data_IF_460608184733
#
_entry.id   IF_460608184733
#
_cell.length_a   1.000
_cell.length_b   1.000
_cell.length_c   1.000
_cell.angle_alpha   90.00
_cell.angle_beta   90.00
_cell.angle_gamma   90.00
#
_symmetry.space_group_name_H-M   'P 1'
#
loop_
_entity.id
_entity.type
_entity.pdbx_description
1 polymer ?
#
# COMPACT_ATOMS: atom_id res chain seq x y z
N UNK A 1 8.97 3.30 -1.49
CA UNK A 1 8.93 4.32 -2.90
C UNK A 1 8.54 3.91 -4.27
N UNK A 2 8.05 4.82 -4.75
CA UNK A 2 7.49 4.45 -5.74
C UNK A 2 8.22 3.47 -7.08
N UNK A 3 9.36 3.92 -6.65
CA UNK A 3 10.42 2.75 -7.80
C UNK A 3 10.85 1.54 -7.04
N UNK A 4 10.24 0.99 -5.57
CA UNK A 4 9.91 -0.11 -5.39
C UNK A 4 9.65 -1.17 -5.96
N UNK A 5 8.89 -1.19 -7.14
CA UNK A 5 7.54 -2.24 -7.53
C UNK A 5 6.27 -1.64 -7.60
N UNK A 6 5.92 -0.95 -6.23
CA UNK A 6 4.40 -0.15 -6.05
C UNK A 6 3.60 0.66 -7.12
N UNK A 7 4.55 1.04 -8.50
CA UNK A 7 3.95 1.79 -9.67
C UNK A 7 3.61 0.59 -9.83
N UNK A 8 2.21 1.40 -11.10
CA UNK A 8 1.30 1.03 -12.11
C UNK A 8 1.25 2.36 -12.94
N UNK A 9 1.61 1.83 -14.44
CA UNK A 9 2.11 3.13 -15.63
C UNK A 9 1.46 2.47 -16.43
N UNK A 10 1.23 3.26 -17.26
CA UNK A 10 0.34 3.28 -18.84
C UNK A 10 -1.18 3.33 -18.33
N UNK A 11 -1.87 3.88 -17.22
CA UNK A 11 -2.84 3.87 -16.90
C UNK A 11 -3.88 4.72 -18.53
N UNK A 12 -5.13 4.76 -18.66
CA UNK A 12 -5.70 5.28 -19.56
C UNK A 12 -6.21 6.55 -19.40
N UNK A 13 -5.70 7.45 -20.04
CA UNK A 13 -5.81 8.86 -19.99
C UNK A 13 -6.97 9.35 -20.70
N UNK A 14 -8.45 9.63 -20.70
CA UNK A 14 -9.88 10.21 -21.40
C UNK A 14 -9.40 11.67 -21.40
N UNK A 15 -9.05 12.48 -22.41
CA UNK A 15 -9.06 13.73 -22.87
C UNK A 15 -10.46 14.49 -23.40
N UNK A 16 -10.71 15.63 -23.18
CA UNK A 16 -11.66 16.12 -23.17
C UNK A 16 -12.01 17.72 -23.17
N UNK A 17 -12.71 18.09 -23.92
CA UNK A 17 -12.83 19.93 -24.00
C UNK A 17 -13.63 20.15 -22.73
N UNK A 18 -12.81 21.44 -21.55
CA UNK A 18 -13.80 21.65 -20.61
C UNK A 18 -13.45 23.52 -20.63
N UNK A 19 -14.09 24.06 -20.44
CA UNK A 19 -13.71 25.65 -20.49
C UNK A 19 -13.09 26.10 -21.40
N UNK A 20 -12.86 25.86 -22.27
CA UNK A 20 -11.84 26.40 -23.21
C UNK A 20 -10.79 25.81 -23.59
N UNK A 21 -10.13 24.75 -22.63
CA UNK A 21 -9.23 24.28 -22.31
C UNK A 21 -9.59 23.04 -23.03
N UNK A 22 -8.52 21.84 -23.34
CA UNK A 22 -7.77 20.39 -22.83
C UNK A 22 -7.86 19.78 -22.08
N UNK A 23 -8.71 19.48 -21.38
CA UNK A 23 -8.69 18.83 -19.97
C UNK A 23 -8.44 17.08 -19.56
N UNK A 24 -7.44 16.43 -18.76
CA UNK A 24 -7.25 14.73 -18.98
C UNK A 24 -8.19 14.51 -17.44
N UNK A 25 -9.16 13.64 -18.26
CA UNK A 25 -9.96 13.13 -16.89
C UNK A 25 -8.43 12.27 -15.91
N UNK A 26 -8.70 12.19 -14.56
CA UNK A 26 -7.63 11.09 -14.22
C UNK A 26 -8.16 9.98 -14.14
N UNK A 27 -7.40 8.56 -14.10
CA UNK A 27 -7.83 7.77 -14.31
C UNK A 27 -7.88 6.98 -13.22
N UNK A 28 -7.89 7.66 -12.21
CA UNK A 28 -8.79 7.37 -10.72
C UNK A 28 -9.77 8.19 -10.43
N UNK A 29 -10.85 7.75 -9.51
CA UNK A 29 -11.88 8.12 -9.52
C UNK A 29 -11.56 9.64 -8.67
N UNK A 30 -10.77 9.60 -7.70
CA UNK A 30 -10.08 10.91 -7.16
C UNK A 30 -8.83 11.09 -7.14
N UNK A 31 -8.06 12.14 -6.81
CA UNK A 31 -6.60 12.65 -5.90
C UNK A 31 -6.44 12.01 -5.01
N UNK A 32 -5.83 11.57 -4.76
CA UNK A 32 -5.60 10.94 -3.11
C UNK A 32 -4.04 12.06 -2.47
N UNK A 33 -4.42 12.60 -2.06
CA UNK A 33 -3.28 13.85 -1.09
C UNK A 33 -2.24 12.50 -0.18
N UNK A 34 -0.70 12.94 -0.22
CA UNK A 34 -0.01 12.03 0.59
C UNK A 34 -0.55 11.81 2.11
N UNK A 35 -1.41 13.11 2.72
CA UNK A 35 -2.02 12.82 3.48
C UNK A 35 -3.11 11.68 3.88
N UNK A 36 -3.91 11.62 3.12
CA UNK A 36 -5.26 10.78 3.01
C UNK A 36 -4.72 9.74 2.60
N UNK A 37 -3.29 9.32 2.07
CA UNK A 37 -2.97 7.92 1.71
C UNK A 37 -2.45 7.61 3.52
N UNK A 38 -2.03 8.33 3.96
CA UNK A 38 -1.50 8.26 5.02
C UNK A 38 -2.43 7.60 6.00
N UNK A 39 -3.64 8.61 6.31
CA UNK A 39 -4.81 8.33 7.09
C UNK A 39 -5.43 6.70 6.62
N UNK A 40 -5.57 6.45 5.08
CA UNK A 40 -6.22 5.22 5.00
C UNK A 40 -4.98 4.02 5.61
N UNK A 41 -3.98 4.35 5.34
CA UNK A 41 -3.07 2.74 5.32
C UNK A 41 -2.96 3.46 7.32
N UNK A 42 -2.95 3.51 7.71
CA UNK A 42 -3.50 3.99 9.43
C UNK A 42 -4.58 3.37 9.46
N UNK A 43 -5.65 3.61 8.35
CA UNK A 43 -7.25 2.38 8.83
C UNK A 43 -7.01 1.07 7.51
N UNK A 44 -5.82 0.80 7.70
CA UNK A 44 -5.43 -0.64 6.79
C UNK A 44 -6.39 -0.12 5.58
N UNK A 45 -6.04 0.48 4.35
CA UNK A 45 -6.64 0.43 3.13
C UNK A 45 -5.03 0.61 2.66
N UNK A 46 -5.36 0.18 0.75
CA UNK A 46 -4.28 0.16 0.40
C UNK A 46 -4.35 1.00 -0.65
N UNK A 47 -4.35 2.53 -1.12
CA UNK A 47 -4.92 3.42 -1.50
C UNK A 47 -3.49 3.26 -3.05
N UNK A 48 -4.93 3.40 -4.24
CA UNK A 48 -3.85 3.96 -5.07
C UNK A 48 -3.97 5.56 -5.68
N UNK A 49 -2.20 5.98 -5.29
CA UNK A 49 -2.96 7.56 -5.66
C UNK A 49 -1.75 7.58 -6.96
N UNK A 50 -2.63 8.47 -7.85
CA UNK A 50 -2.20 8.72 -8.67
C UNK A 50 -0.89 10.22 -8.59
N UNK A 51 -0.32 10.02 -9.39
CA UNK A 51 0.73 11.02 -9.77
C UNK A 51 0.03 12.05 -11.09
N UNK A 52 0.01 13.20 -10.36
CA UNK A 52 -0.80 14.83 -11.23
C UNK A 52 0.04 15.01 -12.25
N UNK A 53 -0.50 14.96 -13.23
CA UNK A 53 -0.18 14.99 -14.70
C UNK A 53 0.52 14.16 -15.56
N UNK A 54 0.05 12.92 -15.16
CA UNK A 54 0.94 11.24 -15.53
C UNK A 54 -0.31 10.52 -15.82
N UNK A 55 0.13 9.59 -16.29
CA UNK A 55 -0.46 8.17 -16.54
C UNK A 55 0.07 6.98 -15.65
N UNK A 56 0.64 7.79 -14.20
CA UNK A 56 1.49 6.71 -13.77
C UNK A 56 0.54 6.92 -12.39
N UNK A 57 0.70 5.90 -11.49
CA UNK A 57 0.23 5.67 -10.06
C UNK A 57 0.81 4.87 -9.18
N UNK A 58 0.59 5.46 -7.98
CA UNK A 58 1.77 4.25 -7.45
C UNK A 58 0.63 3.84 -6.23
N UNK A 59 1.12 2.47 -5.21
CA UNK A 59 0.94 2.09 -4.04
C UNK A 59 2.49 2.35 -3.10
N UNK A 60 1.75 2.93 -2.07
CA UNK A 60 2.81 4.14 -1.25
C UNK A 60 2.99 2.71 -0.04
N UNK A 61 1.84 2.02 0.45
CA UNK A 61 2.11 1.26 1.66
C UNK A 61 0.90 0.53 1.12
N UNK A 62 1.25 -1.52 1.97
CA UNK A 62 0.76 -2.21 1.87
C UNK A 62 0.18 -2.52 3.34
N UNK A 63 -0.59 -1.86 3.99
CA UNK A 63 -1.12 -2.63 5.20
C UNK A 63 -2.62 -3.50 5.27
N UNK A 64 -2.61 -4.55 6.21
CA UNK A 64 -3.31 -5.19 6.20
C UNK A 64 -5.03 -4.34 7.11
N UNK A 65 -5.81 -4.99 7.16
CA UNK A 65 -6.96 -4.45 8.07
C UNK A 65 -7.13 -4.70 9.00
N UNK A 66 -5.70 -5.36 9.93
CA UNK A 66 -5.38 -5.88 11.34
C UNK A 66 -4.78 -4.41 12.20
N UNK A 67 -5.69 -3.96 12.95
CA UNK A 67 -4.99 -2.61 13.61
C UNK A 67 -3.81 -3.19 14.47
N UNK A 68 -2.10 -3.01 14.51
CA UNK A 68 -1.49 -2.74 16.00
C UNK A 68 -2.05 -2.84 16.90
N UNK A 69 -1.80 -3.64 18.00
CA UNK A 69 -2.21 -3.74 19.55
C UNK A 69 -0.89 -2.75 19.93
N UNK A 70 -1.56 -1.78 21.38
CA UNK A 70 -0.49 -1.22 21.88
C UNK A 70 -0.50 -2.88 23.03
N UNK A 71 1.41 -2.38 23.28
CA UNK A 71 1.44 -3.64 25.23
C UNK A 71 2.41 -2.72 25.99
N UNK A 72 1.96 -1.60 26.10
CA UNK A 72 2.96 -0.81 27.16
C UNK A 72 3.98 0.03 26.87
N UNK A 73 4.45 0.65 27.71
CA UNK A 73 5.83 1.64 27.56
C UNK A 73 6.96 0.89 28.38
N UNK A 74 6.89 -0.32 28.26
CA UNK A 74 8.08 -0.69 28.67
C UNK A 74 8.94 -1.27 27.80
N UNK A 75 10.10 -1.50 27.66
CA UNK A 75 11.22 -2.09 26.41
C UNK A 75 10.34 -3.36 25.76
N UNK A 76 10.27 -4.12 26.75
CA UNK A 76 9.73 -5.38 26.37
C UNK A 76 8.01 -5.27 25.27
N UNK A 77 7.37 -3.97 25.94
CA UNK A 77 6.26 -3.80 24.95
C UNK A 77 6.22 -3.15 23.68
N UNK A 78 7.41 -2.06 23.71
CA UNK A 78 7.71 -1.42 22.65
C UNK A 78 8.53 -2.45 21.61
N UNK A 79 8.87 -3.53 22.42
CA UNK A 79 9.47 -4.84 21.37
C UNK A 79 8.67 -5.66 20.51
N UNK A 80 7.38 -5.43 21.92
CA UNK A 80 5.92 -6.57 21.42
C UNK A 80 5.18 -6.24 20.19
N UNK A 81 4.82 -4.64 20.45
CA UNK A 81 4.63 -3.63 19.42
C UNK A 81 5.41 -3.57 17.87
N UNK A 82 6.37 -3.18 17.61
CA UNK A 82 7.53 -3.59 17.06
C UNK A 82 7.01 -4.91 15.79
N UNK A 83 6.97 -6.14 16.76
CA UNK A 83 6.44 -7.15 15.66
C UNK A 83 5.54 -7.86 15.68
N UNK A 84 4.72 -6.73 16.70
CA UNK A 84 3.26 -7.28 16.24
C UNK A 84 3.07 -6.18 14.87
N UNK A 85 3.20 -5.14 14.51
CA UNK A 85 3.48 -4.39 13.84
C UNK A 85 3.65 -4.59 12.33
N UNK A 86 4.95 -5.44 12.43
CA UNK A 86 5.06 -6.20 11.15
C UNK A 86 4.27 -7.01 10.46
N UNK A 87 3.94 -8.06 11.13
CA UNK A 87 2.74 -9.02 11.02
C UNK A 87 1.81 -8.15 10.53
N UNK A 88 1.42 -7.04 11.00
CA UNK A 88 0.33 -6.10 9.89
C UNK A 88 0.23 -6.07 8.62
N UNK A 89 1.40 -5.63 8.62
CA UNK A 89 2.02 -5.37 7.04
C UNK A 89 2.20 -6.88 6.05
N UNK A 90 1.12 -6.04 4.78
CA UNK A 90 1.49 -7.46 4.14
C UNK A 90 2.22 -7.75 3.18
N UNK A 91 3.46 -7.24 2.78
CA UNK A 91 4.75 -7.26 2.31
C UNK A 91 5.68 -8.14 3.04
N UNK A 92 5.87 -8.16 4.36
CA UNK A 92 6.19 -9.18 5.36
C UNK A 92 5.40 -10.26 5.41
N UNK A 93 4.17 -10.41 5.42
CA UNK A 93 3.40 -11.76 5.52
C UNK A 93 3.52 -12.37 4.43
N UNK A 94 3.75 -11.83 2.88
CA UNK A 94 3.76 -12.33 1.85
C UNK A 94 5.24 -13.16 1.84
N UNK A 95 5.95 -12.68 2.72
CA UNK A 95 8.02 -13.10 2.60
C UNK A 95 7.36 -14.51 3.88
N UNK A 96 7.03 -14.91 5.02
CA UNK A 96 6.33 -15.48 5.52
C UNK A 96 5.66 -16.52 4.80
N UNK A 97 4.48 -16.49 4.02
CA UNK A 97 3.85 -17.56 3.46
C UNK A 97 4.69 -17.96 2.23
N UNK A 98 5.48 -17.69 1.95
CA UNK A 98 6.46 -18.38 0.78
C UNK A 98 6.97 -19.27 1.84
N UNK A 99 8.16 -18.77 2.51
CA UNK A 99 8.42 -19.90 3.30
C UNK A 99 7.79 -20.82 4.03
N UNK A 100 6.03 -20.82 4.58
CA UNK A 100 5.54 -21.33 4.62
C UNK A 100 5.16 -23.30 3.87
N UNK A 101 4.68 -22.51 2.50
CA UNK A 101 4.59 -23.03 1.65
C UNK A 101 5.80 -24.16 1.42
N UNK A 102 7.12 -23.34 0.90
CA UNK A 102 8.33 -24.20 0.96
C UNK A 102 8.63 -25.33 1.99
N UNK A 103 8.44 -24.86 3.14
CA UNK A 103 8.28 -25.81 3.99
C UNK A 103 7.49 -26.53 4.32
N UNK A 104 6.20 -26.99 4.10
CA UNK A 104 5.22 -27.62 3.92
C UNK A 104 5.27 -28.89 2.32
N UNK A 105 6.13 -28.22 1.32
CA UNK A 105 6.51 -29.04 0.54
C UNK A 105 7.53 -29.93 0.59
N UNK A 106 8.44 -29.75 1.26
CA UNK A 106 9.76 -30.21 1.76
C UNK A 106 9.34 -31.05 2.76
N UNK A 107 8.55 -30.86 3.54
CA UNK A 107 7.97 -32.31 4.11
C UNK A 107 7.32 -33.23 4.20
N UNK A 108 6.65 -32.68 2.64
CA UNK A 108 5.46 -33.72 2.20
C UNK A 108 6.52 -35.05 1.89
N UNK A 109 7.49 -34.18 1.33
CA UNK A 109 8.33 -35.42 0.06
C UNK A 109 9.65 -35.74 0.98
#
# INVERSE_FOLDING_TARGET
SPLSGGAVEDLPLHHFHSMGEIETKIPTEVLVSDRREYELAEEGFIALTMRKGSDNAAFFSASSVQKPKFFGNSPEGKTAELNYRLGTQLPYMMVVNRLAHYLKVLQRE
#
